data_IF_848870588937
#
_entry.id   IF_848870588937
#
_cell.length_a   1.000
_cell.length_b   1.000
_cell.length_c   1.000
_cell.angle_alpha   90.00
_cell.angle_beta   90.00
_cell.angle_gamma   90.00
#
_symmetry.space_group_name_H-M   'P 1'
#
loop_
_entity.id
_entity.type
_entity.pdbx_description
1 polymer ?
#
# COMPACT_ATOMS: atom_id res chain seq x y z
N UNK A 1 -35.40 35.29 35.02
CA UNK A 1 -35.25 35.14 33.63
C UNK A 1 -34.01 35.35 32.60
N UNK A 2 -32.72 34.56 33.18
CA UNK A 2 -31.50 35.36 32.74
C UNK A 2 -31.13 34.37 32.00
N UNK A 3 -31.18 35.34 30.23
CA UNK A 3 -30.80 34.51 28.83
C UNK A 3 -29.49 34.78 28.96
N UNK A 4 -28.77 33.94 29.57
CA UNK A 4 -27.12 33.67 28.71
C UNK A 4 -27.20 32.62 27.80
N UNK A 5 -27.57 33.29 26.53
CA UNK A 5 -27.29 32.29 25.41
C UNK A 5 -25.66 32.43 25.21
N UNK A 6 -25.34 31.28 25.51
CA UNK A 6 -23.82 30.71 25.14
C UNK A 6 -23.56 30.85 23.29
N UNK A 7 -23.29 31.94 22.80
CA UNK A 7 -22.84 31.75 21.55
C UNK A 7 -21.48 31.26 21.14
N UNK A 8 -21.90 30.05 20.53
CA UNK A 8 -20.72 29.01 20.07
C UNK A 8 -20.20 29.95 19.27
N UNK A 9 -19.14 30.37 19.62
CA UNK A 9 -17.93 31.08 18.98
C UNK A 9 -16.88 30.11 18.35
N UNK A 10 -17.87 29.51 16.89
CA UNK A 10 -17.05 28.40 15.77
C UNK A 10 -16.92 29.27 14.83
N UNK A 11 -16.35 30.73 14.63
CA UNK A 11 -15.97 31.52 13.38
C UNK A 11 -14.60 32.29 14.22
N UNK A 12 -13.43 31.32 14.47
CA UNK A 12 -12.14 31.97 14.84
C UNK A 12 -11.70 31.90 13.38
N UNK A 13 -11.04 33.10 12.50
CA UNK A 13 -10.52 32.82 10.82
C UNK A 13 -9.22 32.20 10.95
N UNK A 14 -8.75 31.46 11.64
CA UNK A 14 -7.10 30.86 12.42
C UNK A 14 -7.51 29.46 12.64
N UNK A 15 -8.58 28.68 12.76
CA UNK A 15 -8.87 27.33 12.63
C UNK A 15 -7.96 26.74 11.54
N UNK A 16 -6.86 26.37 11.96
CA UNK A 16 -6.16 25.24 10.75
C UNK A 16 -7.06 24.60 10.43
N UNK A 17 -7.21 24.22 9.28
CA UNK A 17 -7.83 22.54 8.75
C UNK A 17 -6.89 21.81 8.30
N UNK A 18 -7.03 20.23 8.07
CA UNK A 18 -6.15 19.70 7.48
C UNK A 18 -6.54 18.46 7.26
N UNK A 19 -6.45 18.42 5.68
CA UNK A 19 -6.95 17.08 4.74
C UNK A 19 -6.19 16.05 5.27
N UNK A 20 -6.90 15.19 5.19
CA UNK A 20 -6.16 13.71 6.02
C UNK A 20 -6.47 12.12 5.13
N UNK A 21 -5.60 12.01 4.43
CA UNK A 21 -5.92 10.38 3.92
C UNK A 21 -5.90 9.58 4.92
N UNK A 22 -6.90 8.64 5.21
CA UNK A 22 -6.84 7.90 6.35
C UNK A 22 -6.04 6.14 6.04
N UNK A 23 -5.18 6.02 7.00
CA UNK A 23 -4.46 4.81 7.05
C UNK A 23 -5.04 3.77 8.15
N UNK A 24 -4.96 3.12 7.87
CA UNK A 24 -5.91 1.79 8.71
C UNK A 24 -4.89 0.60 9.19
N UNK A 25 -5.38 0.12 10.18
CA UNK A 25 -4.36 -0.93 11.12
C UNK A 25 -4.84 -2.55 10.13
N UNK A 26 -4.07 -3.16 9.82
CA UNK A 26 -4.51 -4.68 9.39
C UNK A 26 -5.69 -5.55 10.15
N UNK A 27 -5.46 -5.21 11.77
CA UNK A 27 -6.22 -5.79 12.74
C UNK A 27 -7.26 -5.04 12.88
N UNK A 28 -8.36 -4.69 12.36
CA UNK A 28 -9.64 -4.16 13.12
C UNK A 28 -9.44 -3.52 14.44
N UNK A 29 -9.97 -2.82 15.19
CA UNK A 29 -9.96 -2.10 16.29
C UNK A 29 -10.93 -3.43 17.16
N UNK A 30 -12.31 -4.16 16.52
CA UNK A 30 -12.93 -4.70 17.19
C UNK A 30 -11.49 -6.08 17.23
N UNK A 31 -11.64 -6.55 16.36
CA UNK A 31 -10.56 -7.91 15.95
C UNK A 31 -9.20 -7.88 17.03
N UNK A 32 -9.01 -6.64 17.40
CA UNK A 32 -7.70 -6.40 18.42
C UNK A 32 -7.93 -6.30 19.43
N UNK A 33 -9.33 -5.85 20.08
CA UNK A 33 -9.96 -5.84 21.10
C UNK A 33 -10.42 -7.57 21.31
N UNK A 34 -10.82 -8.44 20.73
CA UNK A 34 -11.34 -9.48 20.78
C UNK A 34 -9.79 -10.79 20.71
N UNK A 35 -9.36 -10.73 20.07
CA UNK A 35 -7.49 -11.14 20.43
C UNK A 35 -7.25 -11.03 21.59
N UNK A 36 -7.46 -9.79 22.40
CA UNK A 36 -6.54 -9.89 23.65
C UNK A 36 -7.69 -10.61 24.67
N UNK A 37 -9.23 -10.90 24.04
CA UNK A 37 -9.83 -11.53 24.59
C UNK A 37 -10.01 -13.43 24.71
N UNK A 38 -9.66 -13.60 23.62
CA UNK A 38 -9.65 -14.55 23.15
C UNK A 38 -7.79 -15.09 22.31
N UNK A 39 -6.71 -15.70 23.27
CA UNK A 39 -5.72 -16.46 22.60
C UNK A 39 -5.55 -16.94 21.22
N UNK A 40 -6.52 -18.26 21.61
CA UNK A 40 -6.61 -19.17 20.60
C UNK A 40 -7.04 -18.72 19.10
N UNK A 41 -7.74 -17.60 19.04
CA UNK A 41 -7.77 -16.95 17.59
C UNK A 41 -7.08 -16.30 17.28
N UNK A 42 -6.06 -15.88 18.06
CA UNK A 42 -4.74 -14.81 17.56
C UNK A 42 -4.33 -15.65 16.63
N UNK A 43 -3.70 -16.64 17.32
CA UNK A 43 -2.92 -18.04 16.68
C UNK A 43 -3.54 -18.73 15.19
N UNK A 44 -4.64 -18.55 14.84
CA UNK A 44 -5.50 -19.55 13.77
C UNK A 44 -5.40 -18.41 12.44
N UNK A 45 -5.38 -16.69 13.05
CA UNK A 45 -5.30 -15.79 11.88
C UNK A 45 -3.12 -15.50 11.82
N UNK A 46 -2.44 -15.80 12.41
CA UNK A 46 -1.23 -15.52 12.18
C UNK A 46 -0.98 -16.29 10.54
N UNK A 47 -1.75 -17.13 10.93
CA UNK A 47 -1.16 -17.83 9.28
C UNK A 47 -1.61 -17.45 7.87
N UNK A 48 -2.90 -16.00 8.04
CA UNK A 48 -3.85 -16.06 6.56
C UNK A 48 -3.27 -14.63 6.38
N UNK A 49 -2.20 -14.13 7.10
CA UNK A 49 -1.37 -12.74 6.18
C UNK A 49 0.07 -13.01 5.98
N UNK A 50 0.78 -13.29 4.87
CA UNK A 50 2.12 -13.37 5.24
C UNK A 50 2.30 -12.43 4.92
N UNK A 51 3.12 -11.77 5.39
CA UNK A 51 3.64 -10.40 5.29
C UNK A 51 4.77 -10.53 3.92
N UNK A 52 5.02 -10.09 2.82
CA UNK A 52 6.50 -9.98 1.68
C UNK A 52 7.32 -9.36 2.34
N UNK A 53 8.36 -10.19 2.68
CA UNK A 53 10.26 -9.70 3.38
C UNK A 53 10.09 -10.58 4.52
N UNK A 54 9.41 -10.91 5.18
CA UNK A 54 9.61 -11.83 6.48
C UNK A 54 10.67 -12.75 6.21
N UNK A 55 11.31 -13.37 5.36
CA UNK A 55 11.96 -14.43 5.11
C UNK A 55 13.38 -13.85 6.37
N UNK A 56 14.09 -14.74 7.19
CA UNK A 56 14.92 -14.61 7.69
C UNK A 56 14.83 -13.85 8.91
N UNK A 57 13.66 -13.48 9.07
CA UNK A 57 12.97 -12.72 10.81
C UNK A 57 12.65 -13.54 11.72
N UNK A 58 13.40 -13.27 13.14
CA UNK A 58 13.15 -13.50 14.28
C UNK A 58 11.49 -13.49 14.59
N UNK A 59 10.43 -14.84 15.35
CA UNK A 59 9.33 -14.39 15.53
C UNK A 59 8.87 -13.03 16.17
N UNK A 60 9.84 -12.37 17.08
CA UNK A 60 9.07 -11.38 18.05
C UNK A 60 9.43 -10.30 16.75
N UNK A 61 10.89 -10.25 15.79
CA UNK A 61 10.61 -9.17 14.84
C UNK A 61 9.55 -9.13 13.38
N UNK A 62 9.09 -10.71 13.30
CA UNK A 62 7.87 -10.44 12.40
C UNK A 62 6.84 -10.17 12.93
N UNK A 63 6.94 -10.79 14.72
CA UNK A 63 5.15 -9.81 14.85
C UNK A 63 5.35 -7.79 15.26
N UNK A 64 6.56 -7.68 15.51
CA UNK A 64 6.89 -6.43 15.27
C UNK A 64 6.68 -5.63 14.02
N UNK A 65 6.82 -6.15 12.90
CA UNK A 65 6.52 -5.94 11.80
C UNK A 65 5.48 -5.56 11.28
N UNK A 66 4.37 -6.62 11.54
CA UNK A 66 2.84 -6.99 11.44
C UNK A 66 2.23 -5.22 12.02
N UNK A 67 2.61 -5.15 13.29
CA UNK A 67 2.16 -4.32 13.88
C UNK A 67 2.39 -2.48 13.10
N UNK A 68 3.38 -2.87 12.37
CA UNK A 68 3.90 -1.74 11.45
C UNK A 68 3.65 -1.77 10.07
N UNK A 69 2.36 -2.45 9.87
CA UNK A 69 1.87 -2.70 8.56
C UNK A 69 0.86 -1.49 8.41
N UNK A 70 0.49 -0.70 8.03
CA UNK A 70 -0.79 0.10 7.54
C UNK A 70 -1.56 0.03 5.84
N UNK A 71 -2.73 0.43 6.18
CA UNK A 71 -2.93 -0.13 4.24
C UNK A 71 -3.84 1.41 4.20
N UNK A 72 -3.42 1.91 2.98
CA UNK A 72 -3.56 3.57 2.78
C UNK A 72 -4.67 3.45 2.00
N UNK A 73 -5.79 4.26 2.86
CA UNK A 73 -7.09 4.20 2.36
C UNK A 73 -7.45 6.13 0.98
N UNK A 74 -7.90 5.66 0.33
CA UNK A 74 -8.49 7.03 -0.40
C UNK A 74 -9.49 7.66 -0.05
N UNK A 75 -10.47 7.61 1.23
CA UNK A 75 -10.78 8.14 2.27
C UNK A 75 -10.25 9.59 2.52
N UNK A 76 -10.60 10.40 2.22
CA UNK A 76 -10.54 11.65 3.34
C UNK A 76 -10.99 12.53 3.89
N UNK A 77 -10.71 12.92 4.61
CA UNK A 77 -11.42 13.64 5.89
C UNK A 77 -10.50 14.79 6.34
N UNK A 78 -11.37 16.20 6.77
CA UNK A 78 -11.04 17.26 7.27
C UNK A 78 -10.88 17.52 8.99
N UNK A 79 -10.04 17.60 8.99
CA UNK A 79 -10.01 17.42 10.80
C UNK A 79 -9.10 18.67 11.45
N UNK A 80 -9.27 19.05 12.57
CA UNK A 80 -8.39 20.52 13.15
C UNK A 80 -6.54 19.72 13.13
N UNK A 81 -6.25 21.11 12.99
CA UNK A 81 -4.61 20.57 13.56
C UNK A 81 -4.46 20.18 15.15
N UNK A 82 -5.17 20.32 15.81
CA UNK A 82 -5.02 20.25 17.00
C UNK A 82 -5.57 18.83 17.30
N UNK A 83 -5.43 18.32 16.32
CA UNK A 83 -5.62 16.45 16.48
C UNK A 83 -3.87 15.99 16.15
N UNK A 84 -3.09 16.51 15.55
CA UNK A 84 -2.06 16.09 15.85
C UNK A 84 -0.85 16.29 16.63
N UNK A 85 -0.58 14.89 17.29
CA UNK A 85 0.20 14.61 18.68
C UNK A 85 2.33 14.71 18.13
N UNK A 86 2.19 14.06 16.82
CA UNK A 86 3.93 13.51 16.49
C UNK A 86 3.62 13.59 15.16
N UNK A 87 4.75 13.46 14.88
CA UNK A 87 5.41 13.11 13.12
C UNK A 87 5.84 11.61 12.76
N UNK A 88 5.22 10.89 12.28
CA UNK A 88 5.79 9.66 11.65
C UNK A 88 6.08 9.52 10.26
N UNK A 89 6.85 8.67 9.72
CA UNK A 89 7.01 8.24 8.77
C UNK A 89 6.43 7.14 8.35
N UNK A 90 5.81 7.13 7.34
CA UNK A 90 4.87 5.71 6.08
C UNK A 90 5.75 6.03 4.91
N UNK A 91 5.82 5.15 4.41
CA UNK A 91 6.54 4.71 3.13
C UNK A 91 5.93 2.92 2.23
N UNK A 92 5.76 3.00 1.03
CA UNK A 92 4.76 2.09 0.50
C UNK A 92 6.72 0.89 0.54
N UNK A 93 6.47 -0.39 1.43
CA UNK A 93 7.12 -1.13 1.23
C UNK A 93 7.73 -1.79 -0.33
N UNK A 94 8.91 -1.45 -0.82
CA UNK A 94 9.47 -2.06 -1.51
C UNK A 94 10.10 -3.58 -1.86
N UNK A 95 9.73 -3.89 -2.44
CA UNK A 95 10.30 -5.78 -2.59
C UNK A 95 11.79 -5.65 -2.30
N UNK A 96 12.70 -4.87 -2.48
CA UNK A 96 13.90 -5.07 -2.15
C UNK A 96 14.43 -4.60 -0.97
N UNK A 97 13.67 -3.80 -0.33
CA UNK A 97 13.73 -3.16 1.15
C UNK A 97 14.01 -4.19 2.33
N UNK A 98 14.21 -4.13 3.54
CA UNK A 98 14.49 -5.10 4.39
C UNK A 98 13.45 -4.56 5.48
N UNK A 99 12.76 -5.52 5.85
CA UNK A 99 12.07 -4.88 6.79
C UNK A 99 12.47 -4.43 8.15
N UNK A 100 13.26 -5.08 8.32
CA UNK A 100 14.78 -4.52 9.25
C UNK A 100 14.74 -2.61 9.29
N UNK A 101 14.54 -2.28 8.71
CA UNK A 101 15.15 -0.88 8.49
C UNK A 101 14.06 -0.13 8.73
N UNK A 102 12.91 -0.43 9.19
CA UNK A 102 11.33 -0.40 9.62
C UNK A 102 11.39 -0.30 11.19
N UNK A 103 11.89 -1.44 11.58
CA UNK A 103 12.12 -2.00 12.95
C UNK A 103 12.86 -1.34 13.47
N UNK A 104 14.35 -0.98 12.48
CA UNK A 104 15.14 -0.02 13.42
C UNK A 104 14.87 1.66 14.08
N UNK A 105 13.85 2.00 13.53
CA UNK A 105 12.94 3.60 13.71
C UNK A 105 11.73 3.63 14.58
N UNK A 106 11.46 3.99 15.54
CA UNK A 106 10.48 4.28 16.72
C UNK A 106 9.01 4.63 15.69
N UNK A 107 9.00 5.66 15.21
CA UNK A 107 8.10 6.21 13.96
C UNK A 107 8.37 6.09 12.60
N UNK A 108 8.41 4.50 12.22
CA UNK A 108 8.25 3.99 11.09
C UNK A 108 7.86 3.21 10.79
N UNK A 109 6.95 3.22 9.39
CA UNK A 109 5.49 2.31 9.88
C UNK A 109 5.41 2.16 8.14
N UNK A 110 5.16 1.20 6.88
CA UNK A 110 4.86 0.68 6.06
C UNK A 110 3.54 0.58 5.33
N UNK A 111 3.07 0.88 4.07
CA UNK A 111 2.24 -0.17 3.37
C UNK A 111 2.41 -1.12 2.20
N UNK A 112 1.52 -1.96 2.02
CA UNK A 112 1.90 -3.12 0.85
C UNK A 112 0.47 -2.59 0.06
N UNK A 113 -0.74 -2.53 0.87
CA UNK A 113 -1.75 -2.69 -0.28
C UNK A 113 -3.09 -0.84 0.20
N UNK A 114 -3.41 -1.11 -0.62
CA UNK A 114 -4.90 0.11 -0.66
C UNK A 114 -5.83 -0.80 -0.36
N UNK A 115 -6.94 0.05 0.22
CA UNK A 115 -7.82 -0.10 0.82
C UNK A 115 -8.99 0.82 0.50
N UNK A 116 -9.78 0.32 -0.40
CA UNK A 116 -10.94 0.58 -1.10
C UNK A 116 -12.37 0.64 0.05
N UNK A 117 -12.41 1.57 0.55
CA UNK A 117 -13.26 1.81 1.44
C UNK A 117 -14.61 1.89 0.96
N UNK A 118 -15.15 1.82 -0.71
CA UNK A 118 -16.44 1.52 -0.98
C UNK A 118 -16.35 0.18 -1.38
N UNK A 119 -15.75 -0.70 -1.91
CA UNK A 119 -15.60 -1.81 -2.00
C UNK A 119 -15.16 -2.54 -0.79
N UNK A 120 -14.47 -2.28 0.36
CA UNK A 120 -14.20 -3.09 1.43
C UNK A 120 -13.79 -3.92 0.94
N UNK A 121 -12.25 -3.58 0.08
CA UNK A 121 -10.98 -4.42 -0.71
C UNK A 121 -9.79 -3.96 -0.63
N UNK A 122 -8.99 -4.55 -0.57
CA UNK A 122 -7.44 -4.46 -0.55
C UNK A 122 -6.97 -4.94 -1.95
N UNK A 123 -6.09 -3.66 -2.10
CA UNK A 123 -5.42 -3.71 -3.77
C UNK A 123 -4.14 -3.61 -3.48
N UNK A 124 -3.36 -4.60 -4.21
CA UNK A 124 -1.82 -4.47 -4.38
C UNK A 124 -1.45 -3.05 -5.16
N UNK A 125 -0.59 -2.36 -4.79
CA UNK A 125 -0.26 -0.83 -5.70
C UNK A 125 0.29 -1.21 -6.78
N UNK A 126 0.95 -2.72 -7.08
CA UNK A 126 1.81 -3.00 -7.92
C UNK A 126 0.91 -3.65 -9.08
N UNK A 127 1.03 -3.43 -9.93
CA UNK A 127 0.22 -3.78 -11.42
C UNK A 127 0.52 -5.57 -11.44
N UNK A 128 -0.75 -6.22 -12.21
CA UNK A 128 -0.82 -7.59 -11.83
C UNK A 128 -0.44 -7.54 -13.51
N UNK A 129 0.41 -8.65 -13.30
CA UNK A 129 1.12 -9.31 -14.30
C UNK A 129 0.41 -10.84 -15.03
N UNK A 130 -0.48 -10.74 -15.79
CA UNK A 130 -1.89 -11.82 -16.12
C UNK A 130 -0.71 -12.40 -17.05
N UNK A 131 -0.80 -13.91 -16.95
CA UNK A 131 -0.29 -14.67 -17.54
C UNK A 131 -1.57 -16.04 -18.74
N UNK A 132 -1.40 -16.01 -19.36
CA UNK A 132 -2.29 -16.98 -20.23
C UNK A 132 -2.38 -16.91 -21.98
N UNK A 133 -3.15 -17.89 -22.52
CA UNK A 133 -3.06 -17.52 -24.11
C UNK A 133 -3.63 -16.30 -24.84
N UNK A 134 -4.69 -15.69 -24.17
CA UNK A 134 -5.44 -14.26 -23.87
C UNK A 134 -4.15 -12.67 -23.75
N UNK A 135 -3.00 -13.21 -22.92
CA UNK A 135 -2.34 -12.06 -22.59
C UNK A 135 -0.92 -12.31 -23.22
N UNK A 136 -0.70 -13.48 -23.80
CA UNK A 136 0.80 -14.01 -24.18
C UNK A 136 0.29 -14.16 -25.69
N UNK A 137 1.68 -13.91 -26.43
CA UNK A 137 1.80 -13.77 -27.51
C UNK A 137 2.39 -15.68 -27.91
N UNK A 138 2.17 -15.96 -29.19
CA UNK A 138 2.82 -17.26 -29.92
C UNK A 138 4.38 -16.66 -30.08
N UNK A 139 4.98 -17.13 -29.17
CA UNK A 139 6.37 -17.71 -29.69
C UNK A 139 7.18 -17.79 -30.73
N UNK A 140 7.72 -17.18 -31.94
CA UNK A 140 7.78 -17.05 -33.15
C UNK A 140 9.20 -18.43 -33.19
N UNK A 141 9.12 -19.31 -33.98
CA UNK A 141 10.59 -20.21 -33.57
C UNK A 141 11.58 -19.32 -34.02
N UNK A 142 12.62 -20.08 -34.41
CA UNK A 142 13.73 -19.78 -34.70
C UNK A 142 13.88 -20.45 -36.29
N UNK A 143 14.56 -19.64 -36.90
CA UNK A 143 14.43 -19.98 -38.57
C UNK A 143 15.68 -21.17 -38.62
N UNK A 144 15.16 -22.30 -39.62
CA UNK A 144 16.37 -23.37 -39.77
C UNK A 144 17.47 -22.62 -40.34
N UNK A 145 18.52 -23.53 -40.00
CA UNK A 145 19.94 -23.23 -40.51
C UNK A 145 19.85 -23.34 -41.86
N UNK A 146 20.30 -22.05 -42.49
CA UNK A 146 20.24 -21.57 -43.70
C UNK A 146 18.66 -21.34 -44.70
N UNK A 147 17.57 -21.09 -43.64
CA UNK A 147 16.88 -20.12 -43.89
C UNK A 147 16.71 -19.00 -43.39
N UNK A 148 16.48 -18.08 -44.49
CA UNK A 148 16.90 -16.88 -44.47
C UNK A 148 15.29 -15.63 -44.32
N UNK A 149 15.15 -14.68 -43.30
CA UNK A 149 14.19 -13.91 -43.19
C UNK A 149 13.44 -13.02 -44.58
N UNK A 150 12.04 -13.40 -45.37
CA UNK A 150 11.70 -12.87 -46.63
C UNK A 150 11.34 -11.49 -45.92
N UNK A 151 11.73 -10.90 -44.98
CA UNK A 151 11.11 -9.73 -45.25
C UNK A 151 12.24 -8.58 -45.51
N UNK A 152 11.53 -7.62 -46.96
CA UNK A 152 12.36 -6.61 -47.36
C UNK A 152 12.87 -5.27 -46.44
N UNK A 153 13.94 -5.15 -46.21
CA UNK A 153 14.26 -3.88 -45.16
C UNK A 153 14.09 -2.87 -45.71
N UNK A 154 13.95 -2.81 -47.40
CA UNK A 154 13.80 -1.16 -47.72
C UNK A 154 12.08 -0.85 -48.21
N UNK A 155 11.67 -1.66 -47.44
CA UNK A 155 9.66 -1.94 -46.60
C UNK A 155 9.90 -1.39 -45.52
N UNK A 156 10.71 -1.73 -44.40
CA UNK A 156 10.43 -1.56 -43.08
C UNK A 156 10.74 -0.23 -42.98
N UNK A 157 11.91 0.27 -43.26
CA UNK A 157 12.87 1.56 -42.96
C UNK A 157 13.09 2.31 -43.98
N UNK A 158 12.97 3.90 -43.89
CA UNK A 158 13.79 4.39 -44.62
C UNK A 158 14.72 5.06 -44.33
N UNK A 159 15.96 5.48 -44.78
CA UNK A 159 17.25 6.28 -44.16
C UNK A 159 16.83 8.02 -43.64
N UNK A 160 16.92 8.36 -42.95
CA UNK A 160 16.49 10.01 -43.00
C UNK A 160 17.87 10.73 -43.37
N UNK A 161 17.77 11.05 -44.57
CA UNK A 161 18.76 11.86 -45.08
C UNK A 161 18.63 13.62 -44.65
N UNK A 162 19.82 13.81 -43.71
CA UNK A 162 19.44 14.84 -42.84
C UNK A 162 20.17 15.99 -43.88
N UNK A 163 19.17 17.18 -44.42
CA UNK A 163 19.35 18.20 -44.81
C UNK A 163 20.75 18.96 -44.52
#
# INVERSE_FOLDING_TARGET
ADKHQMAQSEDSPVAMKLKKICLKTPVGEEQAAQAVLDPALAAMEEESSELPGTDGLAPKQRHQAKHRELFLSRHVETLPATHIRGKCTVTLLNETESLLSYLNKDDAFFYCLVFDPSQKTLLADKGEIRVGSRYQTEVTNLLKEGEEDERNSEDLETSATAR
#
